data_IF_119130970073
#
_entry.id   IF_119130970073
#
_cell.length_a   1.000
_cell.length_b   1.000
_cell.length_c   1.000
_cell.angle_alpha   90.00
_cell.angle_beta   90.00
_cell.angle_gamma   90.00
#
_symmetry.space_group_name_H-M   'P 1'
#
loop_
_entity.id
_entity.type
_entity.pdbx_description
1 polymer ?
#
# COMPACT_ATOMS: atom_id res chain seq x y z
N UNK A 1 17.78 15.90 -30.00
CA UNK A 1 17.66 14.41 -29.53
C UNK A 1 15.92 14.16 -29.11
N UNK A 2 15.71 12.86 -30.06
CA UNK A 2 14.45 12.93 -30.39
C UNK A 2 13.23 13.03 -29.51
N UNK A 3 12.12 14.29 -29.83
CA UNK A 3 11.37 14.42 -29.04
C UNK A 3 10.31 13.20 -28.57
N UNK A 4 10.30 12.27 -28.69
CA UNK A 4 9.41 11.02 -28.35
C UNK A 4 10.25 10.19 -27.22
N UNK A 5 11.78 10.02 -27.60
CA UNK A 5 13.09 9.62 -26.93
C UNK A 5 12.66 10.15 -25.51
N UNK A 6 12.75 11.84 -25.38
CA UNK A 6 12.58 12.66 -24.15
C UNK A 6 11.27 12.40 -23.98
N UNK A 7 9.72 12.23 -24.56
CA UNK A 7 8.65 11.59 -24.00
C UNK A 7 8.95 10.18 -23.28
N UNK A 8 9.21 9.38 -23.64
CA UNK A 8 9.97 8.03 -22.96
C UNK A 8 10.48 8.34 -21.79
N UNK A 9 11.85 8.84 -21.73
CA UNK A 9 12.48 9.38 -20.64
C UNK A 9 12.14 10.01 -19.67
N UNK A 10 10.90 10.59 -19.38
CA UNK A 10 10.06 11.33 -18.76
C UNK A 10 9.25 10.71 -18.07
N UNK A 11 8.48 9.68 -18.96
CA UNK A 11 7.52 8.92 -18.26
C UNK A 11 8.44 8.15 -17.61
N UNK A 12 9.44 6.82 -17.84
CA UNK A 12 9.89 6.05 -17.00
C UNK A 12 10.71 7.13 -15.54
N UNK A 13 11.15 8.32 -15.85
CA UNK A 13 11.39 8.92 -14.29
C UNK A 13 9.72 9.00 -13.69
N UNK A 14 9.24 9.08 -14.40
CA UNK A 14 8.15 9.88 -13.51
C UNK A 14 7.23 8.62 -12.54
N UNK A 15 6.77 7.51 -13.79
CA UNK A 15 6.84 6.09 -13.00
C UNK A 15 7.82 5.73 -11.69
N UNK A 16 8.85 5.50 -11.95
CA UNK A 16 9.69 5.30 -10.93
C UNK A 16 9.92 6.22 -9.59
N UNK A 17 9.59 7.49 -9.66
CA UNK A 17 9.76 8.40 -8.60
C UNK A 17 8.18 8.05 -8.15
N UNK A 18 6.60 7.70 -9.14
CA UNK A 18 5.97 7.61 -8.45
C UNK A 18 6.07 6.47 -7.41
N UNK A 19 6.54 4.95 -8.20
CA UNK A 19 6.88 3.90 -7.29
C UNK A 19 7.45 4.18 -5.95
N UNK A 20 8.70 5.02 -6.06
CA UNK A 20 9.33 5.56 -4.84
C UNK A 20 8.77 6.04 -3.67
N UNK A 21 7.39 6.97 -4.09
CA UNK A 21 6.65 7.65 -3.18
C UNK A 21 5.59 6.26 -2.36
N UNK A 22 4.95 5.90 -3.41
CA UNK A 22 3.86 4.34 -2.67
C UNK A 22 5.02 3.94 -1.63
N UNK A 23 6.05 3.15 -2.33
CA UNK A 23 7.30 2.25 -1.39
C UNK A 23 7.42 2.87 0.39
N UNK A 24 7.72 4.50 0.29
CA UNK A 24 8.04 5.10 1.33
C UNK A 24 6.54 5.24 1.71
N UNK A 25 5.16 5.48 1.31
CA UNK A 25 4.43 5.44 2.34
C UNK A 25 4.05 3.92 2.63
N UNK A 26 4.19 2.92 2.02
CA UNK A 26 4.04 1.63 2.60
C UNK A 26 4.82 1.32 3.98
N UNK A 27 6.11 1.80 3.38
CA UNK A 27 7.49 1.66 5.03
C UNK A 27 7.11 2.70 5.85
N UNK A 28 6.55 3.23 5.90
CA UNK A 28 6.54 4.72 7.34
C UNK A 28 4.92 4.53 7.41
N UNK A 29 3.67 5.18 6.61
CA UNK A 29 2.45 5.33 7.16
C UNK A 29 1.37 3.79 7.60
N UNK A 30 2.18 2.67 6.65
CA UNK A 30 1.19 1.37 6.33
C UNK A 30 1.79 0.52 7.48
N UNK A 31 2.89 0.51 8.21
CA UNK A 31 3.36 0.36 8.92
C UNK A 31 2.96 0.73 10.16
N UNK A 32 2.86 2.11 10.93
CA UNK A 32 2.34 2.92 11.75
C UNK A 32 1.01 2.52 11.82
N UNK A 33 -0.23 2.01 10.70
CA UNK A 33 -1.32 1.52 11.25
C UNK A 33 -1.14 -0.05 11.49
N UNK A 34 -0.28 -0.61 11.19
CA UNK A 34 0.05 -1.99 12.13
C UNK A 34 0.45 -1.71 13.57
N UNK A 35 1.14 -1.12 14.05
CA UNK A 35 1.74 -1.08 15.28
C UNK A 35 0.57 -0.33 16.00
N UNK A 36 -0.35 0.61 15.75
CA UNK A 36 -1.36 1.57 16.22
C UNK A 36 -2.60 1.10 15.98
N UNK A 37 -3.30 1.38 15.12
CA UNK A 37 -4.71 0.81 14.81
C UNK A 37 -5.04 -0.08 14.68
N UNK A 38 -4.50 -1.36 14.08
CA UNK A 38 -4.81 -2.75 13.62
C UNK A 38 -4.31 -3.53 15.42
N UNK A 39 -3.58 -3.37 16.11
CA UNK A 39 -3.74 -3.61 17.55
C UNK A 39 -4.30 -3.14 18.21
N UNK A 40 -4.67 -1.44 18.09
CA UNK A 40 -5.40 -1.03 19.12
C UNK A 40 -7.11 -1.92 18.53
N UNK A 41 -7.25 -2.17 17.47
CA UNK A 41 -8.49 -2.20 16.82
C UNK A 41 -8.48 -4.00 17.64
N UNK A 42 -7.61 -4.64 17.40
CA UNK A 42 -7.79 -6.02 18.37
C UNK A 42 -7.99 -6.31 19.37
N UNK A 43 -7.04 -5.21 20.64
CA UNK A 43 -7.31 -5.77 21.92
C UNK A 43 -9.12 -4.95 22.03
N UNK A 44 -9.28 -3.97 21.49
CA UNK A 44 -10.85 -3.31 21.71
C UNK A 44 -12.18 -4.28 21.50
N UNK A 45 -11.76 -5.16 20.68
CA UNK A 45 -12.67 -6.32 19.68
C UNK A 45 -12.13 -7.62 21.18
N UNK A 46 -11.21 -8.01 21.75
CA UNK A 46 -11.45 -8.28 22.56
C UNK A 46 -12.19 -8.08 23.87
N UNK A 47 -11.69 -7.09 24.68
CA UNK A 47 -12.29 -6.19 25.21
C UNK A 47 -14.33 -6.35 25.50
N UNK A 48 -14.45 -5.90 24.23
CA UNK A 48 -15.76 -5.85 23.72
C UNK A 48 -15.99 -7.55 24.34
N UNK A 49 -15.71 -7.97 23.73
CA UNK A 49 -16.43 -9.86 23.54
C UNK A 49 -15.95 -10.19 25.37
N UNK A 50 -15.25 -9.42 26.04
CA UNK A 50 -15.18 -9.75 27.79
C UNK A 50 -16.37 -8.95 28.05
N UNK A 51 -16.62 -8.10 28.04
CA UNK A 51 -17.72 -7.61 28.60
C UNK A 51 -18.99 -7.85 27.94
N UNK A 52 -19.00 -8.39 27.16
CA UNK A 52 -20.47 -8.65 26.60
C UNK A 52 -20.50 -9.86 26.87
N UNK A 53 -19.88 -10.96 27.45
CA UNK A 53 -19.70 -12.49 28.00
C UNK A 53 -20.69 -12.13 29.54
N UNK A 54 -21.67 -13.29 29.09
CA UNK A 54 -22.36 -13.50 30.47
C UNK A 54 -21.74 -14.08 31.65
N UNK A 55 -20.33 -14.71 31.34
CA UNK A 55 -19.46 -14.75 32.53
C UNK A 55 -19.31 -13.83 33.54
N UNK A 56 -19.59 -12.50 33.00
CA UNK A 56 -18.79 -10.83 33.90
C UNK A 56 -19.94 -10.64 34.54
N UNK A 57 -21.46 -11.16 34.88
CA UNK A 57 -22.74 -10.84 34.88
C UNK A 57 -23.00 -10.28 36.78
N UNK A 58 -22.11 -10.80 37.36
CA UNK A 58 -21.45 -10.72 38.61
C UNK A 58 -20.53 -10.54 39.04
N UNK A 59 -19.69 -9.63 38.02
CA UNK A 59 -18.85 -8.52 38.18
C UNK A 59 -19.13 -7.32 38.97
N UNK A 60 -18.32 -6.57 39.83
CA UNK A 60 -18.44 -5.13 40.51
C UNK A 60 -19.13 -4.07 39.72
N UNK A 61 -18.77 -4.72 38.39
CA UNK A 61 -18.72 -3.29 37.34
C UNK A 61 -20.85 -3.41 36.94
N UNK A 62 -20.99 -4.37 36.71
CA UNK A 62 -22.03 -4.81 36.45
C UNK A 62 -23.25 -4.32 37.81
N UNK A 63 -22.85 -4.36 38.97
CA UNK A 63 -23.31 -3.84 40.32
C UNK A 63 -24.31 -2.54 40.19
N UNK A 64 -23.27 -1.80 39.36
CA UNK A 64 -23.36 0.09 38.92
C UNK A 64 -24.31 -0.07 37.79
N UNK A 65 -25.45 0.76 37.62
CA UNK A 65 -26.16 0.79 37.08
C UNK A 65 -26.26 1.21 36.25
N UNK A 66 -26.09 0.97 34.81
CA UNK A 66 -25.75 1.39 33.17
C UNK A 66 -23.91 1.25 32.91
N UNK A 67 -23.52 1.39 34.18
CA UNK A 67 -21.43 1.29 34.07
C UNK A 67 -21.49 -0.04 33.05
N UNK A 68 -21.67 -0.97 32.32
CA UNK A 68 -21.40 -1.81 31.70
C UNK A 68 -21.61 -1.15 30.58
N UNK A 69 -23.26 -0.68 30.05
CA UNK A 69 -23.29 -0.45 29.17
C UNK A 69 -22.43 0.93 28.88
N UNK A 70 -22.42 1.88 29.56
CA UNK A 70 -21.54 2.81 29.64
C UNK A 70 -19.71 2.36 28.73
N UNK A 71 -19.64 1.33 29.71
CA UNK A 71 -17.99 0.64 29.24
C UNK A 71 -17.96 -0.16 27.79
N UNK A 72 -19.04 -0.88 27.39
CA UNK A 72 -19.65 -1.30 25.70
C UNK A 72 -19.54 0.36 24.75
N UNK A 73 -20.48 0.95 25.02
CA UNK A 73 -20.44 2.22 24.59
C UNK A 73 -18.89 2.98 23.92
N UNK A 74 -18.01 3.20 25.22
CA UNK A 74 -16.99 3.68 25.00
C UNK A 74 -15.92 2.76 23.98
N UNK A 75 -16.06 1.22 24.06
CA UNK A 75 -14.85 0.11 23.34
C UNK A 75 -15.84 0.36 22.41
N UNK A 76 -17.01 0.52 21.82
CA UNK A 76 -17.51 0.47 20.44
C UNK A 76 -17.31 2.39 19.99
N UNK A 77 -16.92 2.93 20.46
CA UNK A 77 -16.32 4.32 20.03
C UNK A 77 -14.95 4.54 19.71
N UNK A 78 -14.14 3.69 20.43
CA UNK A 78 -12.49 3.83 20.11
C UNK A 78 -12.45 2.91 18.42
N UNK A 79 -13.58 1.51 18.58
CA UNK A 79 -13.31 0.79 17.50
C UNK A 79 -13.57 1.28 16.14
N UNK A 80 -14.85 2.42 16.24
CA UNK A 80 -15.10 3.38 14.93
C UNK A 80 -14.08 4.21 14.99
N UNK A 81 -13.19 5.05 16.01
CA UNK A 81 -11.94 5.47 15.54
C UNK A 81 -10.97 4.94 14.93
N UNK A 82 -10.56 3.60 15.13
CA UNK A 82 -9.80 2.83 14.64
C UNK A 82 -9.66 2.30 13.36
N UNK A 83 -11.04 2.33 13.52
CA UNK A 83 -11.32 1.83 11.55
C UNK A 83 -11.29 2.84 10.49
N UNK A 84 -11.36 4.43 11.59
CA UNK A 84 -11.39 5.81 10.33
C UNK A 84 -10.11 5.76 9.87
N UNK A 85 -8.93 5.58 11.06
CA UNK A 85 -7.94 5.90 10.84
C UNK A 85 -6.91 4.72 9.51
N UNK A 86 -7.38 3.61 9.94
CA UNK A 86 -7.57 2.39 8.72
C UNK A 86 -8.31 2.21 7.60
N UNK A 87 -9.16 2.88 7.58
CA UNK A 87 -9.96 3.61 6.02
C UNK A 87 -9.26 4.49 5.53
N UNK A 88 -8.81 5.51 6.11
CA UNK A 88 -7.91 6.52 5.89
C UNK A 88 -6.67 6.26 5.24
N UNK A 89 -6.00 5.16 5.42
CA UNK A 89 -5.09 4.78 4.90
C UNK A 89 -5.13 3.85 3.82
N UNK A 90 -6.45 3.26 3.93
CA UNK A 90 -6.26 2.32 2.36
C UNK A 90 -6.89 3.11 1.82
N UNK A 91 -7.52 4.59 1.58
CA UNK A 91 -8.19 5.35 0.76
C UNK A 91 -6.56 6.12 0.07
N UNK A 92 -5.86 6.45 0.83
CA UNK A 92 -4.13 7.12 0.81
C UNK A 92 -3.68 5.73 -0.16
N UNK A 93 -3.43 4.72 -0.01
CA UNK A 93 -2.82 3.51 -0.73
C UNK A 93 -3.64 3.50 -2.17
N UNK A 94 -4.79 3.40 -2.23
CA UNK A 94 -5.32 3.09 -3.33
C UNK A 94 -5.63 4.88 -4.11
N UNK A 95 -5.20 5.87 -3.79
CA UNK A 95 -4.68 7.15 -4.43
C UNK A 95 -3.71 6.72 -5.09
N UNK A 96 -2.52 6.67 -4.45
CA UNK A 96 -1.28 6.01 -5.13
C UNK A 96 -0.73 5.12 -5.79
N UNK A 97 -1.84 3.70 -5.65
CA UNK A 97 -2.06 2.64 -6.85
C UNK A 97 -2.63 3.75 -7.89
N UNK A 98 -3.44 4.16 -8.26
CA UNK A 98 -4.29 4.88 -9.33
C UNK A 98 -3.11 6.34 -9.90
N UNK A 99 -2.21 6.27 -8.95
CA UNK A 99 -1.38 7.59 -9.41
C UNK A 99 -0.40 6.43 -10.25
N UNK A 100 0.22 5.63 -9.70
CA UNK A 100 0.63 4.52 -10.21
C UNK A 100 0.44 4.23 -11.53
N UNK A 101 -0.80 3.62 -11.82
CA UNK A 101 -1.65 3.29 -12.60
C UNK A 101 -1.30 3.97 -14.19
N UNK A 102 -2.00 5.19 -13.53
CA UNK A 102 -1.88 6.13 -14.69
C UNK A 102 -0.28 6.41 -15.45
N UNK A 103 0.64 6.70 -14.35
CA UNK A 103 2.21 7.13 -14.76
C UNK A 103 2.57 5.48 -15.30
N UNK A 104 2.09 4.52 -15.09
CA UNK A 104 2.93 3.47 -15.80
C UNK A 104 1.33 2.87 -17.46
N UNK A 105 0.76 3.91 -17.82
CA UNK A 105 -0.62 3.98 -18.79
C UNK A 105 0.50 4.95 -19.53
N UNK A 106 0.77 6.10 -18.97
CA UNK A 106 1.71 7.03 -19.55
C UNK A 106 3.08 6.68 -20.11
N UNK A 107 3.56 5.43 -19.69
CA UNK A 107 4.75 4.75 -20.03
C UNK A 107 4.38 4.12 -21.61
N UNK A 108 3.27 3.50 -21.26
CA UNK A 108 3.25 2.43 -22.52
C UNK A 108 2.88 3.24 -24.01
N UNK A 109 2.27 3.89 -23.08
CA UNK A 109 1.60 5.33 -24.93
C UNK A 109 3.09 6.26 -25.13
N UNK A 110 4.17 6.33 -24.15
CA UNK A 110 5.31 6.78 -24.89
C UNK A 110 6.25 5.79 -25.34
N UNK A 111 6.43 4.25 -24.79
CA UNK A 111 6.98 3.29 -25.63
C UNK A 111 6.33 2.82 -26.96
N UNK A 112 4.97 3.23 -26.77
CA UNK A 112 4.42 2.97 -28.32
C UNK A 112 5.12 4.01 -29.56
N UNK A 113 5.34 4.83 -29.18
CA UNK A 113 5.80 6.32 -29.96
C UNK A 113 6.91 5.75 -30.94
N UNK A 114 8.16 4.90 -30.28
CA UNK A 114 9.81 4.85 -30.32
C UNK A 114 9.81 3.93 -31.35
N UNK A 115 10.61 3.75 -32.32
CA UNK A 115 11.15 3.15 -33.44
C UNK A 115 12.09 2.65 -32.87
N UNK A 116 12.30 1.37 -32.20
CA UNK A 116 13.14 0.16 -32.33
C UNK A 116 14.30 0.29 -32.51
N UNK A 117 14.59 -0.15 -34.29
CA UNK A 117 15.12 -0.51 -35.32
C UNK A 117 16.33 0.88 -35.40
N UNK A 118 16.17 2.53 -34.77
CA UNK A 118 16.76 3.56 -35.20
C UNK A 118 17.84 3.16 -34.47
N UNK A 119 19.62 3.40 -35.09
CA UNK A 119 20.52 3.22 -34.53
C UNK A 119 20.88 4.39 -33.67
N UNK A 120 20.22 5.43 -33.74
CA UNK A 120 20.65 6.33 -32.46
C UNK A 120 19.78 6.55 -31.17
N UNK A 121 18.99 5.23 -30.77
CA UNK A 121 18.43 4.94 -29.66
C UNK A 121 19.10 3.85 -28.90
N UNK A 122 19.93 3.05 -29.87
CA UNK A 122 20.40 1.60 -29.37
C UNK A 122 21.04 1.58 -28.16
N UNK A 123 21.74 2.55 -27.72
CA UNK A 123 22.27 2.60 -25.99
C UNK A 123 21.07 2.82 -25.09
N UNK A 124 20.00 3.49 -25.54
CA UNK A 124 19.29 3.36 -24.56
C UNK A 124 18.23 2.17 -23.96
N UNK A 125 17.99 1.61 -25.18
CA UNK A 125 17.49 0.37 -25.75
C UNK A 125 18.51 -0.87 -24.34
N UNK A 126 19.79 -0.92 -25.20
CA UNK A 126 20.53 -1.96 -24.42
C UNK A 126 20.91 -1.74 -22.96
N UNK A 127 20.84 -0.65 -22.60
CA UNK A 127 21.18 0.02 -21.66
C UNK A 127 22.97 0.37 -21.23
N UNK A 128 22.95 0.71 -19.94
CA UNK A 128 24.72 0.66 -19.83
C UNK A 128 25.08 0.20 -18.40
N UNK A 129 26.26 0.09 -18.52
CA UNK A 129 26.86 -0.68 -16.69
C UNK A 129 26.29 0.69 -15.71
N UNK A 130 25.59 2.06 -15.76
CA UNK A 130 24.95 2.56 -14.72
C UNK A 130 23.44 2.90 -14.88
N UNK A 131 23.18 1.93 -15.97
CA UNK A 131 21.37 2.05 -17.02
C UNK A 131 20.59 0.93 -16.98
N UNK A 132 19.93 0.47 -15.93
CA UNK A 132 19.42 -0.85 -16.40
C UNK A 132 19.00 -0.40 -18.30
N UNK A 133 18.95 -1.87 -18.90
CA UNK A 133 18.55 -1.89 -20.42
C UNK A 133 16.66 -1.45 -20.23
N UNK A 134 16.27 -0.87 -21.04
CA UNK A 134 14.44 -0.57 -21.52
C UNK A 134 14.02 -1.49 -21.34
N UNK A 135 13.96 -2.54 -22.08
CA UNK A 135 12.97 -3.88 -21.67
C UNK A 135 12.86 -4.18 -19.85
N UNK A 136 14.29 -4.19 -19.45
CA UNK A 136 14.07 -4.75 -18.26
C UNK A 136 13.12 -3.42 -17.37
N UNK A 137 13.46 -2.05 -17.27
CA UNK A 137 12.68 -1.20 -16.23
C UNK A 137 11.05 -1.38 -17.10
N UNK A 138 10.72 -1.53 -18.48
CA UNK A 138 8.99 -2.17 -18.31
C UNK A 138 8.47 -3.21 -17.94
N UNK A 139 9.90 -4.34 -17.93
CA UNK A 139 9.17 -5.63 -17.16
C UNK A 139 9.21 -4.89 -15.66
N UNK A 140 10.19 -4.21 -14.65
CA UNK A 140 9.98 -4.45 -13.42
C UNK A 140 8.84 -3.27 -13.31
N UNK A 141 8.45 -2.34 -14.01
CA UNK A 141 7.13 -1.24 -14.36
C UNK A 141 6.33 -2.32 -14.17
N UNK A 142 5.91 -3.16 -15.05
CA UNK A 142 4.81 -3.91 -14.76
C UNK A 142 4.68 -4.64 -13.45
N UNK A 143 5.96 -5.34 -13.04
CA UNK A 143 5.75 -6.12 -12.11
C UNK A 143 5.34 -5.52 -10.83
N UNK A 144 6.08 -3.81 -10.69
CA UNK A 144 5.84 -3.35 -9.41
C UNK A 144 4.42 -2.59 -9.35
N UNK A 145 4.02 -2.21 -10.16
CA UNK A 145 2.28 -1.85 -10.42
C UNK A 145 1.36 -3.04 -10.49
N UNK A 146 1.53 -4.46 -10.65
CA UNK A 146 0.93 -5.43 -9.95
C UNK A 146 0.99 -5.96 -8.66
N UNK A 147 2.33 -5.54 -8.22
CA UNK A 147 2.51 -6.26 -6.99
C UNK A 147 1.45 -4.79 -5.88
N UNK A 148 1.80 -3.68 -6.08
CA UNK A 148 0.59 -2.70 -5.25
C UNK A 148 -0.82 -2.63 -5.62
N UNK A 149 -1.08 -3.06 -6.96
CA UNK A 149 -2.73 -3.34 -6.94
C UNK A 149 -2.92 -4.65 -6.15
N UNK A 150 -2.63 -6.00 -6.48
CA UNK A 150 -2.62 -7.22 -5.50
C UNK A 150 -2.78 -6.58 -3.99
N UNK A 151 -1.57 -5.89 -3.47
CA UNK A 151 -1.84 -6.09 -2.64
C UNK A 151 -2.70 -4.84 -1.59
N UNK A 152 -3.27 -3.74 -2.39
CA UNK A 152 -4.20 -2.91 -2.20
C UNK A 152 -5.77 -3.55 -2.28
N UNK A 153 -5.96 -4.57 -3.25
CA UNK A 153 -7.15 -5.40 -3.47
C UNK A 153 -6.77 -6.39 -2.14
N UNK A 154 -5.76 -7.17 -1.65
CA UNK A 154 -5.88 -8.15 -0.32
C UNK A 154 -6.12 -7.45 1.12
N UNK A 155 -5.87 -6.14 1.08
CA UNK A 155 -6.13 -5.07 2.28
C UNK A 155 -7.65 -4.62 1.96
N UNK A 156 -8.01 -4.08 0.78
CA UNK A 156 -9.70 -3.70 0.72
C UNK A 156 -10.52 -5.26 0.65
N UNK A 157 -9.77 -6.40 0.24
CA UNK A 157 -11.13 -7.24 0.45
C UNK A 157 -10.64 -7.73 2.05
N UNK A 158 -9.83 -7.98 2.90
CA UNK A 158 -9.98 -7.90 3.97
C UNK A 158 -10.63 -7.08 5.22
N UNK A 159 -10.43 -6.36 4.64
CA UNK A 159 -11.66 -4.69 5.12
C UNK A 159 -13.00 -5.51 5.23
N UNK A 160 -13.25 -5.43 3.64
CA UNK A 160 -14.57 -5.61 3.50
C UNK A 160 -15.01 -6.79 3.95
N UNK A 161 -14.38 -7.92 4.51
CA UNK A 161 -14.63 -9.25 5.00
C UNK A 161 -14.38 -9.15 6.61
N UNK A 162 -14.48 -7.94 7.21
CA UNK A 162 -14.08 -7.89 8.76
C UNK A 162 -15.71 -8.18 9.35
N UNK A 163 -15.62 -8.73 10.31
CA UNK A 163 -16.32 -9.36 11.63
C UNK A 163 -16.11 -8.66 13.11
N UNK A 164 -16.43 -7.76 13.52
CA UNK A 164 -16.10 -7.51 14.54
C UNK A 164 -16.71 -8.24 15.92
N UNK A 165 -16.88 -9.27 15.53
CA UNK A 165 -17.43 -10.28 16.57
C UNK A 165 -16.23 -12.02 15.81
N UNK A 166 -15.88 -11.90 14.89
CA UNK A 166 -14.97 -12.34 14.42
C UNK A 166 -13.37 -12.44 14.77
N UNK A 167 -12.97 -13.13 15.65
CA UNK A 167 -11.04 -13.08 15.80
C UNK A 167 -10.43 -12.89 14.72
N UNK A 168 -10.62 -14.35 13.94
CA UNK A 168 -10.22 -14.94 13.14
C UNK A 168 -10.03 -13.48 12.02
N UNK A 169 -10.86 -12.63 11.87
CA UNK A 169 -11.21 -11.59 10.47
C UNK A 169 -10.30 -10.03 10.62
N UNK A 170 -9.76 -10.24 12.00
CA UNK A 170 -9.09 -9.07 12.50
C UNK A 170 -7.46 -9.61 12.18
N UNK A 171 -7.35 -10.99 12.02
CA UNK A 171 -5.91 -11.49 12.29
C UNK A 171 -5.90 -11.49 11.01
N UNK A 172 -6.66 -12.14 9.69
CA UNK A 172 -6.99 -11.62 8.19
C UNK A 172 -6.64 -10.29 8.05
N UNK A 173 -7.25 -9.31 8.49
CA UNK A 173 -6.98 -8.07 8.17
C UNK A 173 -5.70 -7.18 8.65
N UNK A 174 -4.85 -8.17 9.19
CA UNK A 174 -3.52 -7.88 10.18
C UNK A 174 -2.58 -8.46 9.15
N UNK A 175 -2.71 -9.47 8.69
CA UNK A 175 -1.78 -10.29 7.78
C UNK A 175 -1.89 -9.46 6.33
N UNK A 176 -3.11 -9.18 5.90
CA UNK A 176 -3.28 -8.23 4.50
C UNK A 176 -2.23 -6.86 4.71
N UNK A 177 -1.74 -6.28 5.70
CA UNK A 177 -1.01 -5.38 5.97
C UNK A 177 0.65 -5.89 5.51
N UNK A 178 0.80 -6.93 6.31
CA UNK A 178 2.07 -7.87 6.38
C UNK A 178 3.00 -7.44 5.33
N UNK A 179 2.27 -7.63 3.73
CA UNK A 179 2.84 -7.90 2.67
C UNK A 179 3.53 -6.55 2.11
N UNK A 180 3.65 -5.75 2.41
CA UNK A 180 3.56 -4.05 2.90
C UNK A 180 5.13 -3.88 1.93
N UNK A 181 6.31 -4.75 2.33
CA UNK A 181 7.73 -5.07 1.66
C UNK A 181 7.86 -5.90 0.99
N UNK A 182 8.13 -6.22 -0.27
CA UNK A 182 8.91 -7.39 -1.06
C UNK A 182 10.24 -6.89 -1.48
N UNK A 183 11.33 -7.95 -1.27
CA UNK A 183 12.49 -7.50 -1.25
C UNK A 183 12.31 -7.30 -2.73
N UNK A 184 12.02 -8.01 -3.93
CA UNK A 184 12.21 -7.62 -4.94
C UNK A 184 11.70 -6.03 -5.98
N UNK A 185 10.74 -5.50 -4.83
CA UNK A 185 10.61 -3.90 -4.50
C UNK A 185 11.70 -3.02 -4.64
N UNK A 186 12.00 -3.59 -3.12
CA UNK A 186 13.27 -2.65 -2.25
C UNK A 186 14.61 -3.11 -3.50
N UNK A 187 15.00 -4.10 -4.18
CA UNK A 187 15.88 -4.55 -5.62
C UNK A 187 15.58 -3.51 -6.72
N UNK A 188 14.47 -3.13 -7.38
CA UNK A 188 13.51 -2.30 -8.64
C UNK A 188 14.00 -1.18 -8.10
N UNK A 189 14.15 -0.45 -6.93
CA UNK A 189 14.03 0.62 -6.40
C UNK A 189 15.36 1.15 -6.27
N UNK A 190 16.45 0.39 -5.61
CA UNK A 190 17.63 0.79 -5.53
C UNK A 190 18.16 0.82 -6.98
N UNK A 191 17.42 -0.29 -8.06
CA UNK A 191 18.31 -0.16 -9.71
C UNK A 191 17.91 0.66 -10.48
N UNK A 192 16.87 1.62 -9.98
CA UNK A 192 16.32 2.86 -10.25
C UNK A 192 16.76 4.12 -9.36
N UNK A 193 17.15 3.97 -8.93
CA UNK A 193 17.69 5.09 -8.31
C UNK A 193 18.58 6.34 -8.71
N UNK A 194 19.37 6.31 -9.52
CA UNK A 194 19.87 6.85 -10.87
C UNK A 194 18.81 8.17 -11.46
N UNK A 195 17.50 7.54 -11.51
CA UNK A 195 16.20 8.07 -12.39
C UNK A 195 16.44 9.07 -11.37
N UNK A 196 16.62 9.62 -10.08
CA UNK A 196 16.26 10.47 -9.29
C UNK A 196 17.32 11.63 -9.06
N UNK A 197 19.02 11.36 -9.71
CA UNK A 197 19.50 11.77 -9.80
C UNK A 197 20.10 12.83 -10.87
N UNK A 198 19.23 12.40 -11.60
CA UNK A 198 18.78 13.05 -13.13
C UNK A 198 18.28 14.18 -13.11
N UNK A 199 17.56 14.80 -11.79
CA UNK A 199 17.23 15.91 -11.53
C UNK A 199 17.41 16.97 -10.54
N UNK A 200 18.23 16.77 -10.16
CA UNK A 200 19.27 17.89 -9.47
C UNK A 200 20.91 18.33 -10.39
#
# INVERSE_FOLDING_TARGET
>A
MDKDLQQLQKAIVNYYLTLEKIYCYCNNEINKVKTGPLTSLKNQMEQLRHVTSPAVDTAEICLIKGAREKLIFKINLGIEEELKLIVEAINTLNNYTQELKDKYHQLEQARSKINFDDPTIINFVNGTSERPRLNLLLEWSMESLEFYKNYYSDITASFKALNIKDEASVDRLIDSFNSSSSKRIKKILAFTQYLNNKLR
#
